data_IF_464902176038
#
_entry.id   IF_464902176038
#
_cell.length_a   1.000
_cell.length_b   1.000
_cell.length_c   1.000
_cell.angle_alpha   90.00
_cell.angle_beta   90.00
_cell.angle_gamma   90.00
#
_symmetry.space_group_name_H-M   'P 1'
#
loop_
_entity.id
_entity.type
_entity.pdbx_description
1 polymer ?
#
# COMPACT_ATOMS: atom_id res chain seq x y z
N UNK A 1 -20.22 54.79 -6.91
CA UNK A 1 -20.44 53.02 -7.61
C UNK A 1 -21.91 53.49 -8.80
N UNK A 2 -22.11 52.71 -9.59
CA UNK A 2 -22.78 52.91 -10.58
C UNK A 2 -23.50 51.98 -10.08
N UNK A 3 -24.41 51.13 -10.64
CA UNK A 3 -25.18 49.88 -10.93
C UNK A 3 -24.64 48.87 -11.80
N UNK A 4 -23.99 49.65 -13.46
CA UNK A 4 -22.98 49.33 -14.31
C UNK A 4 -21.72 48.82 -13.44
N UNK A 5 -21.18 49.54 -13.02
CA UNK A 5 -19.65 48.89 -12.20
C UNK A 5 -19.56 48.10 -11.25
N UNK A 6 -21.27 48.22 -10.66
CA UNK A 6 -20.89 47.13 -9.61
C UNK A 6 -21.63 45.57 -10.41
N UNK A 7 -22.07 45.24 -11.60
CA UNK A 7 -22.53 44.12 -12.64
C UNK A 7 -20.80 43.92 -12.90
N UNK A 8 -19.89 45.01 -13.49
CA UNK A 8 -18.91 44.50 -14.24
C UNK A 8 -18.15 44.39 -13.19
N UNK A 9 -17.78 44.43 -11.91
CA UNK A 9 -17.32 43.89 -11.25
C UNK A 9 -17.41 42.68 -10.50
N UNK A 10 -19.15 42.10 -10.37
CA UNK A 10 -19.21 40.77 -10.13
C UNK A 10 -18.97 39.75 -11.27
N UNK A 11 -19.20 40.41 -13.06
CA UNK A 11 -18.92 39.69 -13.78
C UNK A 11 -17.46 39.22 -13.44
N UNK A 12 -16.57 40.33 -13.44
CA UNK A 12 -14.67 40.15 -13.58
C UNK A 12 -14.70 38.84 -12.51
N UNK A 13 -15.29 39.23 -11.07
CA UNK A 13 -15.08 38.43 -9.92
C UNK A 13 -15.53 36.94 -10.50
N UNK A 14 -16.67 36.52 -10.46
CA UNK A 14 -17.46 35.36 -11.56
C UNK A 14 -15.55 34.73 -12.50
N UNK A 15 -15.41 35.51 -13.01
CA UNK A 15 -14.59 34.82 -14.09
C UNK A 15 -13.62 34.42 -13.50
N UNK A 16 -12.85 35.17 -12.58
CA UNK A 16 -11.84 35.02 -11.74
C UNK A 16 -11.65 33.78 -10.56
N UNK A 17 -13.10 33.46 -10.15
CA UNK A 17 -13.30 32.35 -9.53
C UNK A 17 -13.66 30.99 -10.13
N UNK A 18 -13.70 31.40 -11.37
CA UNK A 18 -13.72 29.97 -12.39
C UNK A 18 -12.42 29.37 -12.62
N UNK A 19 -11.56 31.02 -12.85
CA UNK A 19 -10.16 30.47 -12.91
C UNK A 19 -9.46 29.78 -12.35
N UNK A 20 -9.55 30.48 -11.22
CA UNK A 20 -8.70 29.38 -9.51
C UNK A 20 -9.34 28.85 -9.54
N UNK A 21 -10.78 28.35 -9.73
CA UNK A 21 -11.15 26.78 -9.64
C UNK A 21 -10.92 25.87 -10.31
N UNK A 22 -10.42 26.31 -11.97
CA UNK A 22 -9.72 25.35 -12.43
C UNK A 22 -7.73 25.24 -12.16
N UNK A 23 -8.15 26.49 -11.72
CA UNK A 23 -6.03 26.38 -11.54
C UNK A 23 -6.23 25.78 -10.04
N UNK A 24 -6.85 25.32 -9.64
CA UNK A 24 -7.17 24.44 -7.93
C UNK A 24 -6.94 22.81 -8.28
N UNK A 25 -7.49 23.25 -9.89
CA UNK A 25 -8.77 21.37 -9.71
C UNK A 25 -6.88 20.64 -10.89
N UNK A 26 -6.04 21.64 -11.71
CA UNK A 26 -5.35 21.20 -12.21
C UNK A 26 -3.71 20.82 -11.21
N UNK A 27 -3.82 21.55 -10.11
CA UNK A 27 -3.20 21.88 -8.90
C UNK A 27 -3.41 19.92 -8.05
N UNK A 28 -4.60 19.83 -8.25
CA UNK A 28 -4.86 18.82 -7.20
C UNK A 28 -4.46 17.65 -8.25
N UNK A 29 -4.86 17.56 -9.56
CA UNK A 29 -4.01 16.79 -9.81
C UNK A 29 -2.60 16.51 -10.34
N UNK A 30 -1.81 17.56 -10.35
CA UNK A 30 -0.36 17.24 -10.53
C UNK A 30 -0.18 16.76 -9.05
N UNK A 31 -0.60 17.66 -8.03
CA UNK A 31 -0.35 16.65 -6.70
C UNK A 31 -0.54 15.33 -6.38
N UNK A 32 -1.77 14.62 -7.27
CA UNK A 32 -2.01 13.83 -6.85
C UNK A 32 -1.09 12.37 -8.17
N UNK A 33 -0.53 12.97 -9.03
CA UNK A 33 0.38 12.44 -9.40
C UNK A 33 1.78 12.32 -9.52
N UNK A 34 1.75 13.38 -8.23
CA UNK A 34 3.47 12.77 -7.81
C UNK A 34 3.48 12.01 -6.47
N UNK A 35 2.04 11.93 -5.65
CA UNK A 35 2.13 10.97 -4.91
C UNK A 35 1.72 9.69 -5.53
N UNK A 36 1.30 9.46 -6.22
CA UNK A 36 1.21 7.84 -7.36
C UNK A 36 2.78 7.40 -7.57
N UNK A 37 4.00 8.75 -8.14
CA UNK A 37 5.07 8.54 -8.65
C UNK A 37 5.99 8.15 -7.24
N UNK A 38 5.52 8.47 -6.26
CA UNK A 38 6.23 8.60 -5.18
C UNK A 38 6.36 7.13 -4.34
N UNK A 39 4.68 6.28 -4.64
CA UNK A 39 4.52 5.37 -4.26
C UNK A 39 4.76 4.56 -5.28
N UNK A 40 4.84 4.36 -6.42
CA UNK A 40 5.78 3.27 -7.60
C UNK A 40 7.03 2.95 -7.36
N UNK A 41 7.90 4.52 -6.66
CA UNK A 41 8.86 4.10 -6.10
C UNK A 41 9.65 3.73 -5.46
N UNK A 42 8.91 3.71 -4.17
CA UNK A 42 8.97 3.08 -2.83
C UNK A 42 8.80 1.62 -2.89
N UNK A 43 7.86 1.31 -3.70
CA UNK A 43 7.72 -0.40 -4.09
C UNK A 43 8.42 -1.18 -5.38
N UNK A 44 9.33 -0.29 -5.75
CA UNK A 44 10.27 -0.51 -6.78
C UNK A 44 11.46 -0.70 -6.04
N UNK A 45 11.67 0.53 -4.81
CA UNK A 45 12.79 0.24 -4.05
C UNK A 45 12.65 -1.05 -2.63
N UNK A 46 11.65 -1.45 -3.02
CA UNK A 46 11.34 -2.47 -1.79
C UNK A 46 11.36 -4.34 -2.25
N UNK A 47 10.93 -3.75 -3.76
CA UNK A 47 10.74 -5.25 -4.35
C UNK A 47 12.42 -6.04 -4.25
N UNK A 48 13.48 -5.84 -4.70
CA UNK A 48 14.51 -6.91 -4.70
C UNK A 48 14.85 -7.29 -2.99
N UNK A 49 14.64 -6.28 -1.92
CA UNK A 49 15.19 -6.61 -0.73
C UNK A 49 13.84 -7.93 -0.24
N UNK A 50 12.43 -7.05 -0.62
CA UNK A 50 11.86 -8.31 -0.30
C UNK A 50 11.41 -9.62 -1.06
N UNK A 51 11.80 -9.47 -2.36
CA UNK A 51 11.87 -10.93 -3.10
C UNK A 51 13.23 -11.67 -2.49
N UNK A 52 13.77 -11.24 -1.74
CA UNK A 52 15.39 -11.48 -1.33
C UNK A 52 14.63 -12.08 0.09
N UNK A 53 13.69 -11.67 0.90
CA UNK A 53 13.48 -11.72 2.74
C UNK A 53 12.35 -13.31 2.21
N UNK A 54 11.55 -12.88 1.20
CA UNK A 54 10.55 -14.00 0.91
C UNK A 54 11.56 -15.58 0.54
N UNK A 55 12.16 -15.27 -0.36
CA UNK A 55 12.85 -16.54 -0.62
C UNK A 55 13.93 -17.14 0.02
N UNK A 56 14.95 -15.97 1.09
CA UNK A 56 15.97 -16.80 1.82
C UNK A 56 15.27 -16.79 3.28
N UNK A 57 14.50 -16.01 3.77
CA UNK A 57 13.97 -16.32 5.05
C UNK A 57 12.42 -16.82 5.49
N UNK A 58 11.67 -17.11 4.15
CA UNK A 58 10.16 -17.60 4.41
C UNK A 58 10.29 -18.77 3.39
N UNK A 59 11.23 -18.89 2.72
CA UNK A 59 11.41 -20.15 1.89
C UNK A 59 10.45 -20.19 0.65
N UNK A 60 9.85 -19.10 0.16
CA UNK A 60 8.85 -18.97 -1.04
C UNK A 60 9.53 -19.23 -2.39
N UNK A 61 8.53 -19.65 -2.91
CA UNK A 61 8.98 -20.20 -4.39
C UNK A 61 8.82 -19.39 -5.43
N UNK A 62 7.21 -18.76 -5.42
CA UNK A 62 6.75 -17.90 -6.52
C UNK A 62 6.77 -16.74 -5.37
N UNK A 63 7.15 -15.55 -6.47
CA UNK A 63 7.32 -14.38 -5.62
C UNK A 63 6.63 -13.03 -7.18
N UNK A 64 5.60 -13.00 -6.96
CA UNK A 64 5.04 -11.65 -7.90
C UNK A 64 4.84 -10.56 -7.86
N UNK A 65 5.47 -9.64 -8.19
CA UNK A 65 5.11 -8.05 -8.04
C UNK A 65 3.80 -7.67 -8.59
N UNK A 66 3.42 -6.02 -7.98
CA UNK A 66 2.24 -5.73 -9.10
C UNK A 66 1.18 -6.81 -9.02
N UNK A 67 0.35 -7.43 -8.20
CA UNK A 67 -0.41 -8.28 -8.40
C UNK A 67 -2.37 -7.92 -8.41
N UNK A 68 -2.42 -7.63 -9.71
CA UNK A 68 -3.86 -7.19 -9.52
C UNK A 68 -5.05 -7.99 -10.44
N UNK A 69 -5.87 -8.51 -9.84
CA UNK A 69 -6.80 -9.36 -10.08
C UNK A 69 -8.37 -8.74 -9.78
N UNK A 70 -9.42 -9.26 -10.93
CA UNK A 70 -10.57 -8.52 -10.46
C UNK A 70 -11.39 -9.58 -10.79
N UNK A 71 -12.33 -9.52 -9.68
CA UNK A 71 -13.61 -10.93 -9.85
C UNK A 71 -15.12 -9.94 -9.90
N UNK A 72 -15.92 -10.33 -10.77
CA UNK A 72 -17.50 -9.70 -10.09
C UNK A 72 -17.51 -8.58 -9.90
N UNK A 73 -16.51 -7.70 -10.58
CA UNK A 73 -16.80 -6.31 -10.47
C UNK A 73 -16.01 -5.70 -8.98
N UNK A 74 -15.31 -6.35 -8.45
CA UNK A 74 -14.27 -5.82 -7.89
C UNK A 74 -12.97 -6.27 -7.82
N UNK A 75 -12.18 -5.29 -7.46
CA UNK A 75 -10.48 -4.84 -7.73
C UNK A 75 -10.07 -5.68 -6.49
N UNK A 76 -8.72 -6.21 -6.52
CA UNK A 76 -8.08 -5.97 -5.59
C UNK A 76 -6.53 -5.85 -5.86
N UNK A 77 -5.52 -5.12 -5.37
CA UNK A 77 -4.20 -5.07 -6.02
C UNK A 77 -3.32 -5.36 -4.39
N UNK A 78 -2.59 -5.84 -4.94
CA UNK A 78 -1.18 -6.63 -3.80
C UNK A 78 0.17 -6.50 -4.19
N UNK A 79 1.14 -5.44 -3.87
CA UNK A 79 2.39 -4.42 -4.23
C UNK A 79 3.01 -5.99 -4.72
N UNK A 80 3.66 -6.76 -3.42
CA UNK A 80 4.38 -8.21 -3.53
C UNK A 80 2.88 -9.59 -3.04
N UNK A 81 2.45 -10.64 -3.77
CA UNK A 81 2.36 -11.69 -3.84
C UNK A 81 3.00 -12.77 -3.86
N UNK A 82 3.61 -13.60 -2.50
CA UNK A 82 4.66 -14.78 -2.75
C UNK A 82 3.94 -16.13 -1.79
N UNK A 83 4.00 -17.38 -2.35
CA UNK A 83 3.55 -18.82 -2.02
C UNK A 83 4.56 -19.44 -2.23
N UNK A 84 4.10 -20.91 -1.58
CA UNK A 84 4.99 -21.96 -1.74
C UNK A 84 4.40 -22.90 -1.94
N UNK A 85 4.15 -24.11 -2.64
CA UNK A 85 3.41 -25.03 -2.79
C UNK A 85 4.30 -26.52 -2.02
N UNK A 86 4.96 -26.91 -1.47
CA UNK A 86 6.49 -27.49 -1.63
C UNK A 86 6.09 -27.92 0.22
N UNK A 87 7.29 -28.03 1.14
CA UNK A 87 7.31 -28.04 2.40
C UNK A 87 6.95 -27.14 3.28
N UNK A 88 6.61 -25.73 2.72
CA UNK A 88 5.81 -24.75 3.09
C UNK A 88 4.67 -24.83 2.51
N UNK A 89 3.27 -24.83 2.70
CA UNK A 89 2.47 -24.38 2.25
C UNK A 89 1.67 -23.00 3.02
N UNK A 90 2.44 -21.74 2.24
CA UNK A 90 1.60 -20.72 2.54
C UNK A 90 2.15 -19.47 1.76
N UNK A 91 1.41 -18.46 2.04
CA UNK A 91 1.16 -17.37 1.25
C UNK A 91 1.28 -16.05 2.10
N UNK A 92 2.09 -14.71 1.36
CA UNK A 92 2.59 -13.79 2.04
C UNK A 92 1.81 -13.07 0.95
N UNK A 93 1.31 -11.91 1.71
CA UNK A 93 1.08 -10.87 0.95
C UNK A 93 1.49 -9.25 1.60
N UNK A 94 2.67 -8.78 1.07
CA UNK A 94 3.44 -7.38 1.35
C UNK A 94 2.63 -6.55 0.88
N UNK A 95 2.04 -5.17 1.77
CA UNK A 95 1.66 -4.12 1.25
C UNK A 95 3.03 -3.20 1.34
N UNK A 96 3.44 -2.10 0.53
CA UNK A 96 4.66 -1.23 0.78
C UNK A 96 3.56 -0.12 0.98
N UNK A 97 4.32 0.59 2.01
CA UNK A 97 3.96 2.15 2.08
C UNK A 97 5.88 2.94 1.91
N UNK A 98 5.51 4.03 1.66
CA UNK A 98 6.26 5.38 1.79
C UNK A 98 6.22 5.65 3.31
N UNK A 99 5.36 6.09 3.57
CA UNK A 99 4.81 6.77 5.10
C UNK A 99 3.55 5.60 5.72
N UNK A 100 3.69 4.66 6.62
CA UNK A 100 3.02 3.64 7.04
C UNK A 100 1.83 4.83 7.84
N UNK A 101 0.42 4.31 7.77
CA UNK A 101 -0.45 5.18 9.36
C UNK A 101 -1.10 4.24 9.36
N UNK A 102 -2.23 4.55 10.22
CA UNK A 102 -3.30 3.25 10.50
C UNK A 102 -4.01 2.52 10.04
N UNK A 103 -4.15 3.50 8.97
CA UNK A 103 -5.35 2.87 7.94
C UNK A 103 -4.14 1.83 6.71
N UNK A 104 -3.35 1.96 7.07
CA UNK A 104 -2.24 1.14 6.33
C UNK A 104 -2.47 -0.37 6.69
N UNK A 105 -2.78 -0.46 8.15
CA UNK A 105 -3.13 -1.89 9.08
C UNK A 105 -4.22 -2.04 8.64
N UNK A 106 -5.46 -1.84 8.66
CA UNK A 106 -6.70 -1.62 8.15
C UNK A 106 -6.64 -2.21 6.71
N UNK A 107 -6.09 -1.26 6.09
CA UNK A 107 -5.91 -1.83 4.34
C UNK A 107 -5.19 -3.38 4.03
N UNK A 108 -4.58 -3.63 4.91
CA UNK A 108 -3.77 -4.58 4.52
C UNK A 108 -4.59 -6.31 5.08
N UNK A 109 -5.40 -6.01 6.17
CA UNK A 109 -6.48 -6.31 7.37
C UNK A 109 -7.29 -6.85 5.74
N UNK A 110 -7.64 -5.74 5.47
CA UNK A 110 -8.95 -6.30 4.54
C UNK A 110 -8.59 -6.92 3.00
N UNK A 111 -7.36 -6.95 3.04
CA UNK A 111 -6.90 -7.97 2.13
C UNK A 111 -6.79 -9.18 1.84
N UNK A 112 -5.97 -9.45 3.40
CA UNK A 112 -5.93 -10.77 3.64
C UNK A 112 -7.41 -11.54 3.95
N UNK A 113 -8.47 -10.84 4.40
CA UNK A 113 -9.88 -11.02 4.49
C UNK A 113 -10.40 -11.71 3.64
N UNK A 114 -10.21 -10.73 2.55
CA UNK A 114 -10.76 -11.30 1.34
C UNK A 114 -9.90 -11.99 0.35
N UNK A 115 -9.02 -12.20 0.40
CA UNK A 115 -7.21 -12.99 -0.08
C UNK A 115 -8.35 -14.61 -0.49
N UNK A 116 -8.90 -15.37 -0.02
CA UNK A 116 -9.44 -16.60 -0.66
C UNK A 116 -10.90 -16.56 -1.51
N UNK A 117 -10.96 -14.99 -1.65
CA UNK A 117 -12.23 -14.81 -2.03
C UNK A 117 -11.53 -14.72 -4.16
N UNK A 118 -10.34 -13.79 -3.95
CA UNK A 118 -9.64 -13.53 -5.06
C UNK A 118 -8.75 -14.51 -5.50
N UNK A 119 -8.37 -15.20 -4.22
CA UNK A 119 -7.09 -16.63 -5.00
C UNK A 119 -7.51 -18.11 -4.28
N UNK A 120 -8.73 -18.34 -4.67
CA UNK A 120 -9.12 -19.75 -4.07
C UNK A 120 -8.27 -21.00 -4.44
N UNK A 121 -7.48 -20.81 -5.36
CA UNK A 121 -6.05 -21.71 -5.78
C UNK A 121 -5.65 -21.23 -4.04
N UNK A 122 -5.41 -20.34 -3.59
CA UNK A 122 -4.50 -20.77 -1.90
C UNK A 122 -5.43 -21.07 -0.97
N UNK A 123 -6.43 -21.44 -0.95
CA UNK A 123 -7.79 -21.86 0.07
C UNK A 123 -7.13 -22.40 0.92
N UNK A 124 -6.04 -23.57 0.73
CA UNK A 124 -5.46 -24.55 1.82
C UNK A 124 -4.45 -24.01 2.75
N UNK A 125 -3.84 -22.62 2.34
CA UNK A 125 -2.19 -22.32 2.46
C UNK A 125 -2.74 -21.03 3.96
N UNK A 126 -1.75 -21.26 4.67
CA UNK A 126 -1.86 -20.00 5.71
C UNK A 126 -1.63 -18.91 4.93
N UNK A 127 -1.87 -17.51 5.22
CA UNK A 127 -1.89 -16.78 4.80
C UNK A 127 -1.62 -15.23 5.79
N UNK A 128 -0.53 -14.79 5.29
CA UNK A 128 0.17 -13.87 6.69
C UNK A 128 0.20 -12.02 5.47
N UNK A 129 0.39 -11.47 6.27
CA UNK A 129 0.73 -10.31 6.06
C UNK A 129 2.29 -9.54 6.34
N UNK A 130 2.83 -8.82 5.34
CA UNK A 130 3.81 -8.16 6.07
C UNK A 130 3.64 -6.57 5.14
N UNK A 131 3.55 -5.65 6.30
CA UNK A 131 3.98 -4.07 5.68
C UNK A 131 4.89 -3.88 5.81
N UNK A 132 5.64 -3.62 4.48
CA UNK A 132 6.74 -2.96 4.54
C UNK A 132 6.80 -1.24 4.67
N UNK A 133 7.72 -0.70 5.63
CA UNK A 133 7.38 1.03 4.85
C UNK A 133 8.55 1.46 5.10
N UNK A 134 8.95 2.44 4.50
CA UNK A 134 10.80 3.48 4.53
C UNK A 134 9.74 4.12 6.12
N UNK A 135 8.85 5.31 6.02
CA UNK A 135 8.86 5.88 7.24
C UNK A 135 7.98 5.33 8.13
N UNK A 136 8.29 4.58 9.40
CA UNK A 136 7.01 4.06 10.45
C UNK A 136 7.63 4.22 11.88
N UNK A 137 6.83 4.89 12.18
CA UNK A 137 7.09 5.24 14.10
C UNK A 137 6.40 4.21 14.93
N UNK A 138 7.53 4.19 15.95
CA UNK A 138 7.65 3.16 16.98
C UNK A 138 6.29 2.56 17.59
N UNK A 139 5.63 3.47 17.62
CA UNK A 139 4.38 3.09 17.97
C UNK A 139 3.19 2.20 17.51
N UNK A 140 3.56 3.35 15.61
CA UNK A 140 2.63 2.06 14.94
C UNK A 140 3.18 0.90 14.30
N UNK A 141 4.68 0.59 14.58
CA UNK A 141 5.28 -0.82 14.41
C UNK A 141 4.93 -1.33 15.22
N UNK A 142 4.70 -1.19 16.96
CA UNK A 142 3.75 -1.81 17.59
C UNK A 142 2.43 -2.40 17.23
N UNK A 143 1.85 -1.70 16.55
CA UNK A 143 0.64 -1.59 16.62
C UNK A 143 -0.01 -3.05 15.20
N UNK A 144 1.09 -2.71 13.99
CA UNK A 144 0.97 -3.81 13.12
C UNK A 144 1.62 -5.08 13.98
N UNK A 145 2.80 -5.34 14.82
CA UNK A 145 2.94 -6.37 15.20
C UNK A 145 2.07 -6.70 15.89
N UNK A 146 0.90 -6.07 16.93
CA UNK A 146 -0.52 -6.92 17.63
C UNK A 146 -1.39 -7.16 16.73
N UNK A 147 -1.20 -6.31 15.39
CA UNK A 147 -2.41 -6.92 14.42
C UNK A 147 -1.55 -7.93 13.96
N UNK A 148 -0.48 -8.94 14.33
CA UNK A 148 -0.59 -10.17 13.92
C UNK A 148 0.19 -9.89 12.45
N UNK A 149 0.82 -8.54 11.84
CA UNK A 149 1.80 -8.15 10.51
C UNK A 149 2.52 -8.68 10.80
N UNK A 150 3.87 -8.95 10.08
CA UNK A 150 5.42 -8.80 9.83
C UNK A 150 5.47 -7.53 9.54
N UNK A 151 6.86 -6.94 9.90
CA UNK A 151 7.40 -5.58 9.55
C UNK A 151 8.30 -5.39 9.17
N UNK A 152 8.50 -4.73 7.93
CA UNK A 152 9.90 -4.54 6.78
C UNK A 152 9.78 -3.24 6.80
N UNK A 153 10.81 -2.81 7.10
CA UNK A 153 11.59 -1.38 6.86
C UNK A 153 13.12 -1.29 6.25
N UNK A 154 13.49 -0.12 6.11
CA UNK A 154 14.61 0.59 5.38
C UNK A 154 15.50 0.46 5.91
N UNK A 155 16.84 0.15 5.82
CA UNK A 155 17.88 0.43 6.94
C UNK A 155 18.91 0.29 5.79
N UNK A 156 19.83 1.23 5.90
CA UNK A 156 21.07 1.67 4.35
C UNK A 156 20.77 0.96 3.26
N UNK A 157 19.11 1.76 2.43
CA UNK A 157 18.47 1.55 1.24
C UNK A 157 17.97 -0.08 0.85
N UNK A 158 18.30 -0.65 1.86
CA UNK A 158 17.26 -2.35 1.80
C UNK A 158 16.39 -2.40 2.82
N UNK A 159 15.35 -3.47 2.55
CA UNK A 159 14.21 -3.94 3.45
C UNK A 159 14.51 -4.88 4.14
N UNK A 160 14.23 -4.66 5.68
CA UNK A 160 14.94 -5.64 5.99
C UNK A 160 13.63 -6.29 7.60
N UNK A 161 13.53 -7.34 7.73
CA UNK A 161 12.49 -7.94 8.60
C UNK A 161 12.94 -6.67 10.02
N UNK A 162 11.67 -6.37 10.60
CA UNK A 162 11.62 -5.82 12.19
C UNK A 162 10.69 -6.48 13.04
N UNK A 163 10.71 -7.66 13.24
CA UNK A 163 9.89 -8.49 13.73
C UNK A 163 11.28 -8.81 15.54
N UNK A 164 10.39 -9.25 16.56
CA UNK A 164 10.58 -9.98 18.02
C UNK A 164 11.26 -11.22 17.22
N UNK A 165 12.02 -11.99 18.00
CA UNK A 165 12.48 -13.24 17.28
C UNK A 165 11.50 -14.67 17.49
N UNK A 166 10.57 -13.99 18.87
CA UNK A 166 9.35 -14.97 19.52
C UNK A 166 8.19 -14.37 18.72
N UNK A 167 7.83 -13.33 17.69
CA UNK A 167 6.57 -13.06 17.02
C UNK A 167 6.14 -13.96 16.31
N UNK A 168 4.59 -13.95 17.02
CA UNK A 168 3.86 -15.13 16.00
C UNK A 168 2.69 -13.75 15.05
N UNK A 169 3.28 -14.85 13.79
CA UNK A 169 2.23 -13.97 12.54
C UNK A 169 0.69 -14.67 13.18
N UNK A 170 -0.19 -13.90 12.91
CA UNK A 170 -1.93 -13.83 12.44
C UNK A 170 -1.83 -14.58 11.32
N UNK A 171 -2.46 -15.74 11.12
CA UNK A 171 -2.86 -16.39 9.77
C UNK A 171 -4.20 -16.28 9.07
N UNK A 172 -4.30 -15.82 8.48
CA UNK A 172 -5.84 -15.48 8.02
C UNK A 172 -6.42 -16.63 7.01
#
# INVERSE_FOLDING_TARGET
MTDEELKQLVASLAVSQQETDRQLKELGKQIGGLGDKFGSFTEGLALPSMAKILSEKFGMEVISPSVRVSKQGEHMEIDVLAYANSEVNEAYVVEVKSHAREESIAQLRNILERFRRFFPEHKDKAVFGILAAVDLPAELRERVLKAGFYVARIHDEVFELDVPANFKPKAY
#
